data_IF_292627855322
#
_entry.id   IF_292627855322
#
_cell.length_a   1.000
_cell.length_b   1.000
_cell.length_c   1.000
_cell.angle_alpha   90.00
_cell.angle_beta   90.00
_cell.angle_gamma   90.00
#
_symmetry.space_group_name_H-M   'P 1'
#
loop_
_entity.id
_entity.type
_entity.pdbx_description
1 polymer ?
#
# COMPACT_ATOMS: atom_id res chain seq x y z
N UNK A 1 -18.06 2.15 10.21
CA UNK A 1 -17.14 1.50 10.46
C UNK A 1 -16.08 1.80 9.63
N UNK A 2 -14.68 2.71 9.87
CA UNK A 2 -13.48 3.30 8.96
C UNK A 2 -13.49 2.23 8.03
N UNK A 3 -13.33 2.25 7.01
CA UNK A 3 -12.66 0.90 5.97
C UNK A 3 -11.58 1.78 5.97
N UNK A 4 -10.25 0.38 6.19
CA UNK A 4 -9.07 1.06 6.03
C UNK A 4 -8.70 0.88 4.41
N UNK A 5 -8.34 1.52 4.26
CA UNK A 5 -7.96 2.05 2.58
C UNK A 5 -6.36 2.02 2.14
N UNK A 6 -5.77 1.89 3.38
CA UNK A 6 -4.17 1.59 3.41
C UNK A 6 -3.74 0.45 3.56
N UNK A 7 -2.50 0.15 2.40
CA UNK A 7 -1.95 -1.07 2.57
C UNK A 7 -0.55 -0.38 2.89
N UNK A 8 0.29 -0.72 4.14
CA UNK A 8 1.65 -0.18 4.71
C UNK A 8 2.82 -1.85 4.36
N UNK A 9 3.43 -1.38 3.43
CA UNK A 9 4.49 -2.09 3.46
C UNK A 9 6.03 -1.45 3.30
N UNK A 10 6.98 -2.32 3.82
CA UNK A 10 8.28 -1.95 3.60
C UNK A 10 8.65 -1.58 1.93
N UNK A 11 9.92 -0.72 1.95
CA UNK A 11 11.03 -1.22 0.67
C UNK A 11 11.50 -2.43 0.06
N UNK A 12 11.31 -2.69 -0.71
CA UNK A 12 11.67 -4.21 -1.59
C UNK A 12 10.35 -5.49 -1.21
N UNK A 13 9.66 -4.65 -0.60
CA UNK A 13 8.45 -5.78 0.16
C UNK A 13 7.49 -5.84 -0.93
N UNK A 14 7.04 -7.23 -1.50
CA UNK A 14 5.97 -7.37 -2.62
C UNK A 14 4.51 -7.77 -1.91
N UNK A 15 3.95 -7.27 -2.47
CA UNK A 15 2.08 -7.16 -2.32
C UNK A 15 1.40 -7.57 -3.44
N UNK A 16 0.02 -8.31 -3.44
CA UNK A 16 -1.02 -8.75 -4.38
C UNK A 16 -2.15 -8.44 -4.08
N UNK A 17 -2.97 -8.91 -5.05
CA UNK A 17 -4.82 -9.10 -4.67
C UNK A 17 -4.92 -9.13 -2.99
N UNK A 18 -4.10 -10.69 -2.72
CA UNK A 18 -4.17 -10.90 -1.51
C UNK A 18 -4.59 -9.99 -0.24
N UNK A 19 -3.36 -9.75 0.10
CA UNK A 19 -2.87 -8.12 0.95
C UNK A 19 -3.80 -6.82 0.87
N UNK A 20 -4.65 -6.51 0.06
CA UNK A 20 -5.07 -5.64 -1.04
C UNK A 20 -6.72 -5.67 -0.17
N UNK A 21 -6.74 -7.12 -0.76
CA UNK A 21 -8.36 -7.58 0.24
C UNK A 21 -8.18 -7.49 1.69
N UNK A 22 -7.10 -8.05 2.55
CA UNK A 22 -6.98 -8.30 4.02
C UNK A 22 -7.62 -6.79 4.49
N UNK A 23 -6.57 -5.61 3.91
CA UNK A 23 -6.72 -4.09 4.01
C UNK A 23 -8.18 -3.70 4.04
N UNK A 24 -8.95 -3.92 3.03
CA UNK A 24 -10.27 -3.76 2.61
C UNK A 24 -11.23 -4.60 3.28
N UNK A 25 -11.26 -5.54 4.10
CA UNK A 25 -12.19 -6.35 4.73
C UNK A 25 -13.41 -6.21 3.90
N UNK A 26 -13.08 -6.72 2.48
CA UNK A 26 -14.19 -6.68 1.81
C UNK A 26 -14.41 -8.14 1.45
N UNK A 27 -15.34 -8.86 1.25
CA UNK A 27 -15.87 -10.23 0.65
C UNK A 27 -15.90 -10.11 -0.88
N UNK A 28 -16.17 -9.12 -1.67
CA UNK A 28 -16.26 -9.18 -2.50
C UNK A 28 -14.99 -9.02 -4.04
N UNK A 29 -14.55 -10.21 -4.52
CA UNK A 29 -13.25 -10.67 -5.05
C UNK A 29 -12.42 -9.27 -5.79
N UNK A 30 -13.78 -8.76 -6.79
CA UNK A 30 -13.78 -7.63 -7.54
C UNK A 30 -13.08 -6.22 -7.27
N UNK A 31 -13.21 -5.92 -6.02
CA UNK A 31 -13.01 -4.61 -5.69
C UNK A 31 -11.25 -4.55 -5.67
N UNK A 32 -10.75 -6.00 -5.16
CA UNK A 32 -9.17 -6.04 -4.53
C UNK A 32 -8.41 -6.17 -5.93
N UNK A 33 -9.32 -6.91 -7.22
CA UNK A 33 -8.72 -6.81 -8.43
C UNK A 33 -8.59 -5.83 -9.06
N UNK A 34 -9.45 -4.64 -8.82
CA UNK A 34 -9.66 -3.62 -9.38
C UNK A 34 -8.32 -2.31 -8.82
N UNK A 35 -8.47 -3.08 -7.74
CA UNK A 35 -7.35 -1.99 -7.21
C UNK A 35 -5.77 -2.65 -7.58
N UNK A 36 -5.40 -3.83 -7.27
CA UNK A 36 -4.47 -3.98 -7.67
C UNK A 36 -4.16 -3.96 -9.38
N UNK A 37 -5.32 -3.64 -10.20
CA UNK A 37 -5.18 -3.20 -11.40
C UNK A 37 -4.88 -1.99 -11.94
N UNK A 38 -5.36 -0.96 -10.66
CA UNK A 38 -4.88 0.30 -10.68
C UNK A 38 -3.38 0.58 -10.57
N UNK A 39 -2.86 -0.30 -9.47
CA UNK A 39 -1.17 -0.34 -9.60
C UNK A 39 -0.79 -1.02 -10.65
N UNK A 40 -1.01 -2.60 -11.11
CA UNK A 40 -0.80 -2.69 -12.57
C UNK A 40 -0.33 -1.46 -13.86
N UNK A 41 -1.05 -0.69 -13.81
CA UNK A 41 -1.26 0.42 -14.91
C UNK A 41 -0.53 1.57 -14.11
N UNK A 42 -0.26 1.79 -12.90
CA UNK A 42 0.58 2.85 -12.66
C UNK A 42 2.02 2.64 -13.34
N UNK A 43 1.84 0.92 -12.83
CA UNK A 43 3.41 0.45 -13.36
C UNK A 43 4.41 0.37 -14.98
N UNK A 44 2.86 0.44 -15.88
CA UNK A 44 3.34 0.63 -16.96
C UNK A 44 3.42 2.21 -17.64
N UNK A 45 3.45 3.05 -16.53
CA UNK A 45 4.38 4.36 -17.20
C UNK A 45 5.24 4.55 -16.98
N UNK A 46 6.16 5.44 -17.87
CA UNK A 46 7.49 5.47 -18.25
C UNK A 46 8.31 6.20 -16.71
N UNK A 47 8.81 5.39 -16.42
CA UNK A 47 9.93 6.08 -15.04
C UNK A 47 9.05 5.42 -14.00
N UNK A 48 8.05 4.72 -13.68
CA UNK A 48 7.26 4.05 -12.23
C UNK A 48 7.76 3.37 -12.08
N UNK A 49 8.65 2.28 -12.54
CA UNK A 49 9.24 0.86 -12.46
C UNK A 49 9.95 1.51 -10.91
N UNK A 50 10.82 2.53 -10.82
CA UNK A 50 11.37 3.24 -9.84
C UNK A 50 10.69 3.06 -8.62
N UNK A 51 9.48 3.18 -8.80
CA UNK A 51 8.25 2.87 -7.26
C UNK A 51 7.74 1.75 -6.98
N UNK A 52 7.41 0.73 -8.33
CA UNK A 52 6.75 -0.55 -8.17
C UNK A 52 7.33 -1.65 -9.27
N UNK A 53 7.69 -2.52 -9.09
CA UNK A 53 7.99 -3.41 -10.69
C UNK A 53 7.63 -5.09 -10.33
N UNK A 54 7.01 -5.74 -11.20
CA UNK A 54 6.14 -6.76 -11.31
C UNK A 54 7.73 -7.91 -10.50
N UNK A 55 7.38 -9.09 -9.32
CA UNK A 55 8.17 -10.07 -8.94
C UNK A 55 7.60 -10.82 -9.45
N UNK A 56 6.28 -11.05 -10.17
CA UNK A 56 5.84 -11.88 -10.95
C UNK A 56 4.33 -11.72 -11.58
N UNK A 57 4.09 -12.79 -12.41
CA UNK A 57 2.96 -12.19 -12.78
C UNK A 57 1.44 -11.90 -11.31
N UNK A 58 1.58 -12.20 -10.70
CA UNK A 58 0.46 -11.96 -9.58
C UNK A 58 0.91 -11.05 -8.11
N UNK A 59 2.16 -10.46 -8.31
CA UNK A 59 2.71 -9.54 -7.75
C UNK A 59 3.55 -8.57 -7.85
N UNK A 60 3.09 -7.47 -7.30
CA UNK A 60 4.28 -6.45 -7.32
C UNK A 60 5.31 -6.50 -6.29
N UNK A 61 6.47 -5.32 -6.53
CA UNK A 61 7.63 -5.44 -5.25
C UNK A 61 8.02 -4.19 -5.29
N UNK A 62 7.56 -3.27 -3.94
CA UNK A 62 8.07 -1.53 -4.07
C UNK A 62 9.94 -1.97 -3.84
N UNK A 63 10.09 -0.54 -4.29
CA UNK A 63 11.43 -0.67 -5.38
C UNK A 63 11.99 0.76 -3.70
N UNK A 64 13.14 1.20 -3.99
CA UNK A 64 13.91 2.55 -3.04
C UNK A 64 12.85 3.44 -3.26
N UNK A 65 12.19 3.31 -2.92
CA UNK A 65 11.33 4.47 -2.75
C UNK A 65 10.86 4.35 -1.04
N UNK A 66 10.41 5.47 -0.32
CA UNK A 66 10.02 5.59 0.94
C UNK A 66 8.67 6.91 0.82
N UNK A 67 6.94 6.78 0.77
CA UNK A 67 6.46 7.76 0.93
C UNK A 67 4.80 6.67 0.30
N UNK A 68 3.94 7.70 -0.57
CA UNK A 68 2.92 7.68 -0.17
C UNK A 68 2.60 7.35 -1.71
N UNK A 69 1.67 6.17 -2.34
CA UNK A 69 0.78 5.91 -3.31
C UNK A 69 -0.39 6.06 -3.95
N UNK A 70 -1.35 6.87 -4.04
CA UNK A 70 -2.86 6.48 -3.93
C UNK A 70 -3.70 6.27 -5.57
N UNK A 71 -4.10 5.28 -5.30
CA UNK A 71 -5.15 4.99 -6.53
C UNK A 71 -6.22 6.14 -6.86
N UNK A 72 -6.90 5.75 -8.27
CA UNK A 72 -7.65 6.94 -9.06
C UNK A 72 -8.87 6.29 -7.68
N UNK A 73 -9.18 4.76 -7.11
CA UNK A 73 -10.28 5.06 -6.46
C UNK A 73 -9.80 5.38 -5.19
N UNK A 74 -9.02 5.90 -4.77
CA UNK A 74 -8.71 6.27 -3.49
C UNK A 74 -7.43 5.15 -2.15
N UNK A 75 -7.55 4.16 -2.67
CA UNK A 75 -6.84 3.14 -2.00
C UNK A 75 -5.29 3.59 -1.95
N UNK A 76 -5.13 3.56 -0.65
CA UNK A 76 -3.20 3.73 -0.52
C UNK A 76 -2.12 2.82 -0.10
N UNK A 77 -1.37 2.86 -0.98
CA UNK A 77 -0.17 1.93 -0.87
C UNK A 77 1.13 3.31 0.07
N UNK A 78 0.95 2.80 1.19
CA UNK A 78 2.14 3.50 2.11
C UNK A 78 3.62 2.78 1.97
N UNK A 79 4.99 2.99 1.56
CA UNK A 79 5.71 2.20 1.98
C UNK A 79 6.66 2.93 2.69
N UNK A 80 7.53 2.27 3.89
CA UNK A 80 8.41 3.03 4.67
C UNK A 80 9.57 1.96 4.65
N UNK A 81 10.34 2.62 5.32
CA UNK A 81 12.39 2.28 4.84
C UNK A 81 12.27 1.07 5.01
N UNK A 82 13.12 0.49 4.63
CA UNK A 82 13.42 -0.85 5.14
C UNK A 82 13.66 -1.46 6.21
N UNK A 83 13.98 -0.76 7.05
CA UNK A 83 14.28 -0.74 8.56
C UNK A 83 13.17 -1.15 9.59
N UNK A 84 11.85 -1.07 8.19
CA UNK A 84 10.20 -1.67 8.81
C UNK A 84 10.47 -3.24 8.23
N UNK A 85 10.95 -3.70 7.93
CA UNK A 85 11.41 -5.28 7.40
C UNK A 85 10.91 -5.93 8.80
N UNK A 86 9.76 -7.04 9.20
CA UNK A 86 9.92 -8.06 9.98
C UNK A 86 10.60 -9.18 9.35
N UNK A 87 11.07 -10.17 10.17
CA UNK A 87 12.22 -11.34 10.11
C UNK A 87 11.23 -12.46 9.18
N UNK A 88 10.43 -12.31 8.51
CA UNK A 88 9.70 -13.50 7.55
C UNK A 88 8.91 -12.10 6.48
N UNK A 89 9.28 -12.25 5.06
CA UNK A 89 8.83 -11.91 4.12
C UNK A 89 7.23 -11.50 3.77
N UNK A 90 6.68 -13.28 4.52
CA UNK A 90 4.86 -13.22 4.40
C UNK A 90 4.22 -12.38 5.79
N UNK A 91 4.67 -11.91 6.20
CA UNK A 91 4.22 -10.95 7.70
C UNK A 91 4.57 -9.71 7.57
N UNK A 92 3.82 -8.76 7.26
CA UNK A 92 3.83 -7.62 7.07
C UNK A 92 4.17 -7.13 8.42
N UNK A 93 4.79 -5.94 8.43
CA UNK A 93 4.51 -5.18 9.61
C UNK A 93 3.48 -5.26 10.67
N UNK A 94 3.16 -5.73 11.54
CA UNK A 94 2.73 -5.98 12.71
C UNK A 94 2.47 -4.24 13.21
N UNK A 95 1.57 -3.31 12.65
CA UNK A 95 1.96 -2.05 12.96
C UNK A 95 1.38 -2.22 14.51
N UNK A 96 2.21 -2.13 15.64
CA UNK A 96 1.75 -2.27 16.98
C UNK A 96 2.60 -0.77 17.38
N UNK A 97 1.05 0.39 17.72
CA UNK A 97 1.56 1.79 17.91
C UNK A 97 1.99 2.22 17.01
N UNK A 98 1.32 2.39 15.98
CA UNK A 98 1.53 3.30 14.82
C UNK A 98 0.30 4.23 15.50
N UNK A 99 0.72 5.99 15.95
CA UNK A 99 0.48 6.81 16.51
C UNK A 99 0.09 7.97 15.10
N UNK A 100 -0.30 7.27 14.07
CA UNK A 100 -1.20 8.20 13.33
C UNK A 100 -2.57 8.39 13.34
N UNK A 101 -2.67 9.14 14.62
CA UNK A 101 -3.98 9.74 14.91
C UNK A 101 -4.27 10.88 14.13
N UNK A 102 -5.16 10.62 13.51
CA UNK A 102 -5.64 12.16 12.82
C UNK A 102 -5.22 13.11 13.55
N UNK A 103 -4.30 14.17 13.27
CA UNK A 103 -4.24 15.66 13.79
C UNK A 103 -5.42 15.95 13.13
N UNK A 104 -6.46 15.67 14.03
CA UNK A 104 -7.46 16.75 13.81
C UNK A 104 -6.55 18.45 13.85
N UNK A 105 -6.50 19.08 12.66
CA UNK A 105 -6.28 20.23 12.45
C UNK A 105 -7.41 21.04 13.59
N UNK A 106 -6.71 21.72 14.46
CA UNK A 106 -7.45 22.51 15.49
C UNK A 106 -6.90 24.24 15.62
N UNK A 107 -6.60 24.30 14.32
CA UNK A 107 -6.29 25.57 13.70
C UNK A 107 -7.66 26.37 13.40
N UNK A 108 -8.03 27.35 14.31
CA UNK A 108 -9.56 28.38 14.21
C UNK A 108 -8.30 28.84 12.59
N UNK A 109 -9.34 28.93 11.41
CA UNK A 109 -9.49 29.96 10.29
C UNK A 109 -9.47 31.03 11.12
N UNK A 110 -8.73 32.09 11.61
CA UNK A 110 -8.31 33.96 11.56
C UNK A 110 -8.00 34.60 10.19
#
# INVERSE_FOLDING_TARGET
MSKNNTLCIAEWQSFGEKQIREVIADTRKDKAKDIFNEFVEFTKQEGNDKFLKFKNSTTLKAQNYVGLIQTKSGFCLEILPKTFRTAKDSEGFAIKNCVCSSQKSTHPLT
#
